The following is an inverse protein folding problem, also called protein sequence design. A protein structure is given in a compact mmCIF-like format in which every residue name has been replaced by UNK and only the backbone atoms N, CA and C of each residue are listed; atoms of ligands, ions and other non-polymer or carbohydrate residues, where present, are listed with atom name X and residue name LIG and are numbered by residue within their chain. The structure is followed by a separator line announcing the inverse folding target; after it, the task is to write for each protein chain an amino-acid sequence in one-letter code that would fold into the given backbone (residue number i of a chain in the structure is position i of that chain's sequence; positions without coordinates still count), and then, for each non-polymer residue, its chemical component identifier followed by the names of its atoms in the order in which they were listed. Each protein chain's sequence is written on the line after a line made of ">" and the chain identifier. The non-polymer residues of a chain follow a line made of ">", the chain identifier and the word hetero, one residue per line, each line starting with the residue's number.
data_IF_515655838753
#
_entry.id   IF_515655838753
#
_cell.length_a   1.000
_cell.length_b   1.000
_cell.length_c   1.000
_cell.angle_alpha   90.00
_cell.angle_beta   90.00
_cell.angle_gamma   90.00
#
_symmetry.space_group_name_H-M   'P 1'
#
loop_
_entity.id
_entity.type
_entity.pdbx_description
1 polymer ?
#
# COMPACT_ATOMS: atom_id res chain seq x y z
N UNK A 1 -0.94 29.39 -6.86
CA UNK A 1 -0.24 28.37 -7.33
C UNK A 1 -0.56 27.61 -6.13
N UNK A 2 -1.44 26.27 -6.16
CA UNK A 2 -1.71 25.30 -5.17
C UNK A 2 -0.20 24.74 -4.66
N UNK A 3 0.59 24.63 -3.50
CA UNK A 3 1.29 23.87 -3.13
C UNK A 3 0.45 22.51 -2.64
N UNK A 4 0.83 21.31 -3.44
CA UNK A 4 0.18 20.22 -3.13
C UNK A 4 0.54 19.99 -1.53
N UNK A 5 -0.13 19.94 -1.01
CA UNK A 5 -0.60 19.56 0.78
C UNK A 5 0.47 17.92 0.06
N UNK A 6 1.22 17.81 1.98
CA UNK A 6 1.80 16.42 1.53
C UNK A 6 0.86 15.65 1.27
N UNK A 7 0.50 14.48 1.07
CA UNK A 7 0.49 13.43 0.79
C UNK A 7 0.28 12.58 2.31
N UNK A 8 -1.00 12.32 3.33
CA UNK A 8 -0.74 11.71 4.31
C UNK A 8 -0.03 10.17 4.36
N UNK A 9 1.55 10.58 5.32
CA UNK A 9 1.85 9.31 5.34
C UNK A 9 1.46 8.28 6.93
N UNK A 10 0.70 7.42 6.28
CA UNK A 10 0.50 6.28 7.67
C UNK A 10 1.09 4.98 7.27
N UNK A 11 0.87 4.38 8.89
CA UNK A 11 1.69 3.55 8.60
C UNK A 11 0.55 2.20 9.35
N UNK A 12 0.23 1.13 8.38
CA UNK A 12 -0.70 0.25 8.10
C UNK A 12 -0.05 -1.27 9.17
N UNK A 13 -0.63 -1.89 9.77
CA UNK A 13 -0.28 -3.30 9.73
C UNK A 13 -1.25 -4.15 9.19
N UNK A 14 -0.73 -4.97 8.31
CA UNK A 14 -1.58 -6.20 7.52
C UNK A 14 -1.05 -7.60 7.81
N UNK A 15 -2.28 -8.37 8.26
CA UNK A 15 -2.19 -9.78 8.49
C UNK A 15 -2.24 -10.44 7.55
N UNK A 16 -1.55 -11.05 7.22
CA UNK A 16 -2.23 -12.10 6.09
C UNK A 16 -2.86 -13.25 6.49
N UNK A 17 -3.57 -13.44 5.60
CA UNK A 17 -4.68 -14.90 5.49
C UNK A 17 -3.78 -16.09 5.01
N UNK A 18 -4.96 -16.93 4.27
CA UNK A 18 -4.51 -18.04 3.75
C UNK A 18 -4.12 -17.84 2.05
N UNK A 19 -4.32 -16.75 1.96
CA UNK A 19 -4.51 -16.48 0.49
C UNK A 19 -3.21 -15.09 0.55
N UNK A 20 -2.62 -15.06 1.44
CA UNK A 20 -1.26 -14.03 1.90
C UNK A 20 -1.86 -12.57 2.28
N UNK A 21 -0.66 -11.75 1.49
CA UNK A 21 -1.19 -10.27 2.20
C UNK A 21 -2.54 -9.81 0.58
N UNK A 22 -2.51 -10.26 -0.24
CA UNK A 22 -3.65 -9.79 -1.30
C UNK A 22 -3.27 -8.63 -1.99
N UNK A 23 -1.79 -8.05 -2.12
CA UNK A 23 -1.32 -6.74 -2.79
C UNK A 23 -0.26 -7.43 -3.78
N UNK A 24 0.23 -6.28 -4.77
CA UNK A 24 1.02 -6.58 -5.53
C UNK A 24 2.19 -5.04 -5.44
N UNK A 25 3.36 -5.65 -5.61
CA UNK A 25 4.19 -4.19 -5.40
C UNK A 25 4.61 -4.06 -6.77
N UNK A 26 5.30 -3.21 -7.55
CA UNK A 26 6.19 -2.84 -8.08
C UNK A 26 6.83 -1.55 -8.53
N UNK A 27 8.34 -1.38 -8.84
CA UNK A 27 9.34 -0.87 -8.67
C UNK A 27 10.59 -0.85 -7.96
N UNK A 28 11.37 -0.53 -8.02
CA UNK A 28 12.95 -0.83 -7.02
C UNK A 28 13.24 0.45 -6.30
N UNK A 29 13.39 1.44 -7.08
CA UNK A 29 13.21 2.54 -6.04
C UNK A 29 12.65 4.21 -7.04
N UNK A 30 11.51 4.86 -6.67
CA UNK A 30 10.86 3.86 -5.16
C UNK A 30 9.66 2.98 -5.81
N UNK A 31 9.37 2.00 -4.64
CA UNK A 31 8.16 1.24 -4.73
C UNK A 31 6.84 1.34 -4.55
N UNK A 32 6.14 1.03 -5.33
CA UNK A 32 4.48 1.26 -5.72
C UNK A 32 3.61 0.02 -5.00
N UNK A 33 2.68 0.27 -4.56
CA UNK A 33 1.50 -0.77 -4.51
C UNK A 33 0.70 -0.64 -6.31
N UNK A 34 1.20 -1.53 -6.78
CA UNK A 34 0.92 -1.94 -8.19
C UNK A 34 -0.60 -2.18 -8.59
N UNK A 35 -1.11 -3.36 -7.36
CA UNK A 35 -2.68 -3.59 -6.98
C UNK A 35 -3.13 -4.38 -5.68
N UNK A 36 -4.35 -4.09 -5.46
CA UNK A 36 -5.14 -4.65 -3.99
C UNK A 36 -6.01 -5.47 -4.62
N UNK A 37 -6.19 -6.81 -4.11
CA UNK A 37 -7.19 -7.63 -4.17
C UNK A 37 -8.65 -6.89 -3.40
N UNK A 38 -9.46 -7.35 -3.77
CA UNK A 38 -10.77 -6.78 -3.64
C UNK A 38 -11.29 -7.76 -2.44
N UNK A 39 -11.25 -7.20 -1.13
CA UNK A 39 -11.84 -7.59 0.19
C UNK A 39 -10.55 -8.73 0.36
N UNK A 40 -9.13 -8.25 0.45
CA UNK A 40 -8.24 -9.35 0.64
C UNK A 40 -7.21 -8.48 2.10
N UNK A 41 -6.27 -9.19 2.23
CA UNK A 41 -5.90 -8.59 3.61
C UNK A 41 -5.32 -7.12 3.24
N UNK A 42 -4.22 -6.73 2.74
CA UNK A 42 -4.35 -5.67 2.46
C UNK A 42 -5.25 -4.24 2.32
N UNK A 43 -6.75 -4.65 1.45
CA UNK A 43 -7.59 -4.11 1.13
C UNK A 43 -8.51 -3.65 2.83
N UNK A 44 -8.62 -4.34 3.60
CA UNK A 44 -8.92 -4.93 5.06
C UNK A 44 -8.30 -3.65 5.48
N UNK A 45 -6.46 -3.56 5.53
CA UNK A 45 -5.57 -2.87 6.38
C UNK A 45 -6.36 -1.56 5.90
N UNK A 46 -6.66 -1.19 4.52
CA UNK A 46 -6.84 -0.06 3.70
C UNK A 46 -5.81 0.52 2.94
N UNK A 47 -4.61 -0.46 2.79
CA UNK A 47 -4.04 -0.03 1.57
C UNK A 47 -4.83 0.16 -0.04
N UNK A 48 -3.95 1.27 -0.39
CA UNK A 48 -4.66 1.44 -2.16
C UNK A 48 -3.61 1.44 -3.11
N UNK A 49 -3.73 0.49 -4.16
CA UNK A 49 -3.10 0.93 -5.00
C UNK A 49 -2.79 2.36 -5.67
N UNK A 50 -1.29 2.36 -5.78
CA UNK A 50 -0.75 3.70 -5.86
C UNK A 50 -0.44 4.65 -4.52
N UNK A 51 -0.13 3.73 -3.56
CA UNK A 51 0.19 3.63 -2.18
C UNK A 51 1.83 4.03 -2.68
N UNK A 52 3.03 4.82 -2.26
CA UNK A 52 4.18 4.57 -1.92
C UNK A 52 4.56 4.07 -1.00
N UNK A 53 5.73 2.98 -1.11
CA UNK A 53 5.88 2.08 0.12
C UNK A 53 7.17 2.96 0.25
N UNK A 54 7.52 3.67 1.97
CA UNK A 54 8.54 4.45 2.15
C UNK A 54 9.42 3.01 2.88
N UNK A 55 8.96 2.28 3.96
CA UNK A 55 9.92 1.55 4.64
C UNK A 55 8.86 0.24 5.09
N UNK A 56 9.73 -0.82 4.70
CA UNK A 56 9.39 -2.15 5.39
C UNK A 56 9.69 -2.46 6.68
N UNK A 57 9.37 -3.86 7.29
CA UNK A 57 10.35 -4.22 8.55
C UNK A 57 9.97 -5.85 8.39
#
# INVERSE_FOLDING_TARGET
>A
GGAAEPAPIATLVVYKDDAGFGMKVSGDNPVYVQSVKEGGAAARAGLHAGDKIIKVN
#
